data_IF_795966745259
#
_entry.id   IF_795966745259
#
_cell.length_a   1.000
_cell.length_b   1.000
_cell.length_c   1.000
_cell.angle_alpha   90.00
_cell.angle_beta   90.00
_cell.angle_gamma   90.00
#
_symmetry.space_group_name_H-M   'P 1'
#
loop_
_entity.id
_entity.type
_entity.pdbx_description
1 polymer ?
#
# COMPACT_ATOMS: atom_id res chain seq x y z
N UNK A 1 -13.87 -8.31 -1.04
CA UNK A 1 -13.08 -8.76 -0.29
C UNK A 1 -13.89 -8.84 1.24
N UNK A 2 -13.20 -9.66 1.85
CA UNK A 2 -13.93 -10.43 3.09
C UNK A 2 -12.57 -9.59 4.64
N UNK A 3 -13.88 -9.79 5.37
CA UNK A 3 -13.16 -9.33 7.08
C UNK A 3 -12.15 -9.97 7.00
N UNK A 4 -11.60 -11.26 7.31
CA UNK A 4 -10.67 -12.24 7.60
C UNK A 4 -9.25 -12.07 6.41
N UNK A 5 -9.94 -11.80 5.19
CA UNK A 5 -8.59 -11.10 4.07
C UNK A 5 -7.93 -9.63 4.80
N UNK A 6 -8.98 -8.88 5.15
CA UNK A 6 -8.91 -7.32 5.05
C UNK A 6 -7.81 -7.53 6.54
N UNK A 7 -8.01 -7.86 7.53
CA UNK A 7 -7.53 -8.47 8.98
C UNK A 7 -6.00 -8.92 8.69
N UNK A 8 -5.96 -10.15 7.96
CA UNK A 8 -4.69 -10.33 7.58
C UNK A 8 -3.73 -9.21 6.43
N UNK A 9 -4.33 -8.63 5.86
CA UNK A 9 -3.77 -7.41 4.68
C UNK A 9 -3.27 -6.41 5.75
N UNK A 10 -3.92 -5.82 6.96
CA UNK A 10 -3.68 -4.88 7.33
C UNK A 10 -2.01 -5.37 8.53
N UNK A 11 -2.37 -6.40 9.19
CA UNK A 11 -1.23 -7.35 10.08
C UNK A 11 0.03 -7.38 8.96
N UNK A 12 0.27 -7.77 7.63
CA UNK A 12 1.13 -8.16 6.63
C UNK A 12 1.75 -6.49 6.75
N UNK A 13 0.71 -5.30 6.45
CA UNK A 13 1.60 -3.88 6.79
C UNK A 13 1.78 -3.78 8.16
N UNK A 14 2.15 -4.36 9.36
CA UNK A 14 2.55 -4.10 9.91
C UNK A 14 1.56 -2.95 11.33
N UNK A 15 0.09 -2.95 10.50
CA UNK A 15 -0.71 -1.99 11.84
C UNK A 15 -1.30 -3.03 12.87
N UNK A 16 -1.08 -2.33 13.94
CA UNK A 16 -2.25 -2.89 15.03
C UNK A 16 -3.92 -3.28 14.44
N UNK A 17 -4.49 -3.68 15.36
CA UNK A 17 -6.01 -3.89 15.22
C UNK A 17 -6.07 -2.77 16.16
N UNK A 18 -5.95 -1.74 17.08
CA UNK A 18 -6.14 -0.81 17.47
C UNK A 18 -5.94 0.62 17.05
N UNK A 19 -4.83 0.62 15.96
CA UNK A 19 -4.16 1.58 15.39
C UNK A 19 -6.26 1.64 13.78
N UNK A 20 -6.31 0.62 13.52
CA UNK A 20 -7.30 0.47 12.73
C UNK A 20 -8.77 1.47 12.88
N UNK A 21 -9.01 1.74 14.37
CA UNK A 21 -10.13 2.83 14.39
C UNK A 21 -9.67 4.45 13.95
N UNK A 22 -7.93 4.89 13.30
CA UNK A 22 -7.49 5.55 13.26
C UNK A 22 -7.48 5.75 11.34
N UNK A 23 -7.98 4.40 10.87
CA UNK A 23 -7.73 4.68 9.20
C UNK A 23 -9.40 3.61 8.82
N UNK A 24 -9.25 4.42 7.54
CA UNK A 24 -10.34 3.91 6.68
C UNK A 24 -9.83 2.59 5.95
N UNK A 25 -10.77 1.83 5.65
CA UNK A 25 -10.54 0.22 4.85
C UNK A 25 -10.24 1.11 3.49
N UNK A 26 -10.64 2.11 2.99
CA UNK A 26 -9.60 2.15 1.93
C UNK A 26 -8.65 2.87 1.47
N UNK A 27 -7.96 3.59 2.66
CA UNK A 27 -6.25 4.13 3.21
C UNK A 27 -5.54 2.90 3.45
N UNK A 28 -6.15 1.46 4.08
CA UNK A 28 -5.45 0.19 4.08
C UNK A 28 -5.35 -0.13 3.14
N UNK A 29 -6.52 -0.09 2.04
CA UNK A 29 -6.61 -1.09 0.90
C UNK A 29 -5.63 -0.16 -0.21
N UNK A 30 -5.02 1.30 0.13
CA UNK A 30 -4.17 1.52 -0.97
C UNK A 30 -3.32 1.42 -0.66
N UNK A 31 -2.44 1.76 0.69
CA UNK A 31 -1.40 0.95 1.35
C UNK A 31 -1.04 -0.30 1.05
N UNK A 32 -1.64 -1.39 1.01
CA UNK A 32 -1.37 -2.45 0.55
C UNK A 32 -1.62 -2.71 -1.03
N UNK A 33 -1.80 -1.99 -1.79
CA UNK A 33 -2.05 -1.76 -2.82
C UNK A 33 -0.50 -0.85 -3.46
N UNK A 34 -0.22 -0.07 -2.99
CA UNK A 34 1.44 0.85 -3.25
C UNK A 34 2.67 -0.40 -2.49
N UNK A 35 2.24 -1.19 -1.61
CA UNK A 35 3.46 -2.40 -1.10
C UNK A 35 3.19 -3.30 -2.64
N UNK A 36 2.48 -3.68 -3.18
CA UNK A 36 2.53 -4.40 -4.29
C UNK A 36 2.70 -4.07 -5.75
N UNK A 37 2.88 -2.67 -5.45
CA UNK A 37 3.39 -1.65 -6.68
C UNK A 37 4.43 -1.84 -6.92
N UNK A 38 5.62 -1.50 -5.26
CA UNK A 38 7.02 -1.59 -4.62
C UNK A 38 7.51 -2.98 -5.58
N UNK A 39 7.10 -4.07 -5.71
CA UNK A 39 7.35 -5.15 -5.84
C UNK A 39 7.36 -5.62 -7.66
N UNK A 40 6.68 -4.75 -8.24
CA UNK A 40 5.95 -4.34 -9.39
C UNK A 40 7.33 -4.27 -10.28
N UNK A 41 7.76 -4.87 -11.54
CA UNK A 41 8.80 -4.56 -12.28
C UNK A 41 8.34 -3.73 -13.73
N UNK A 42 8.17 -2.26 -13.54
CA UNK A 42 7.03 -1.81 -14.11
C UNK A 42 8.44 -1.82 -15.72
N UNK A 43 7.65 -2.38 -17.10
CA UNK A 43 8.66 -2.07 -18.41
C UNK A 43 9.28 -0.55 -18.42
N UNK A 44 8.21 0.60 -17.74
CA UNK A 44 9.07 2.16 -17.48
C UNK A 44 8.96 2.74 -16.47
N UNK A 45 10.29 2.73 -15.69
CA UNK A 45 10.57 3.32 -14.48
C UNK A 45 11.09 4.65 -14.85
N UNK A 46 10.07 5.82 -13.86
CA UNK A 46 10.76 6.75 -13.74
C UNK A 46 12.15 7.11 -13.29
N UNK A 47 13.03 7.97 -14.15
CA UNK A 47 14.82 8.06 -13.44
C UNK A 47 14.48 9.45 -12.79
N UNK A 48 15.51 9.19 -12.38
CA UNK A 48 16.01 10.94 -11.65
C UNK A 48 15.96 11.96 -12.62
N UNK A 49 16.47 12.49 -13.85
CA UNK A 49 15.99 12.79 -15.10
C UNK A 49 15.46 13.28 -14.92
N UNK A 50 13.92 12.36 -14.84
CA UNK A 50 12.83 12.60 -15.44
C UNK A 50 11.91 13.69 -14.46
N UNK A 51 12.96 13.68 -12.85
CA UNK A 51 11.91 14.18 -11.74
C UNK A 51 12.70 15.37 -11.59
N UNK A 52 14.25 15.63 -12.19
CA UNK A 52 14.39 17.16 -12.14
C UNK A 52 14.49 17.74 -12.96
N UNK A 53 13.10 17.52 -14.00
CA UNK A 53 12.39 18.44 -14.79
C UNK A 53 11.02 18.96 -14.12
N UNK A 54 11.01 18.47 -13.27
CA UNK A 54 9.45 19.19 -12.44
C UNK A 54 10.34 20.60 -11.64
#
# INVERSE_FOLDING_TARGET
MTTPLFMLRAAGLGISISDLELLSIGLVMDMFTEQQNDEFKYPNMATQNDFDKF
#
